data_IF_469994369055
#
_entry.id   IF_469994369055
#
_cell.length_a   1.000
_cell.length_b   1.000
_cell.length_c   1.000
_cell.angle_alpha   90.00
_cell.angle_beta   90.00
_cell.angle_gamma   90.00
#
_symmetry.space_group_name_H-M   'P 1'
#
loop_
_entity.id
_entity.type
_entity.pdbx_description
1 polymer ?
#
# COMPACT_ATOMS: atom_id res chain seq x y z
N UNK A 1 27.66 -19.72 -5.38
CA UNK A 1 26.46 -19.08 -5.74
C UNK A 1 26.81 -17.82 -5.73
N UNK A 2 26.98 -17.18 -7.06
CA UNK A 2 27.03 -15.26 -6.09
C UNK A 2 25.52 -15.50 -5.82
N UNK A 3 25.46 -14.36 -4.99
CA UNK A 3 24.12 -13.99 -4.23
C UNK A 3 24.03 -13.12 -5.07
N UNK A 4 22.96 -13.06 -5.99
CA UNK A 4 23.02 -11.98 -7.22
C UNK A 4 21.50 -11.48 -6.50
N UNK A 5 21.59 -10.51 -6.23
CA UNK A 5 20.00 -9.86 -5.97
C UNK A 5 19.96 -9.37 -7.15
N UNK A 6 18.07 -9.83 -7.31
CA UNK A 6 17.21 -9.55 -8.32
C UNK A 6 17.53 -7.94 -8.58
N UNK A 7 17.88 -7.46 -9.82
CA UNK A 7 17.23 -6.36 -10.59
C UNK A 7 16.54 -5.66 -10.18
N UNK A 8 15.95 -4.53 -9.62
CA UNK A 8 14.79 -3.92 -9.49
C UNK A 8 13.86 -3.63 -10.69
N UNK A 9 12.85 -3.85 -11.31
CA UNK A 9 12.30 -3.77 -12.23
C UNK A 9 11.04 -4.49 -12.19
N UNK A 10 9.78 -3.05 -13.09
CA UNK A 10 8.38 -3.22 -13.14
C UNK A 10 7.87 -4.50 -13.27
N UNK A 11 8.41 -5.38 -14.04
CA UNK A 11 7.82 -6.99 -13.68
C UNK A 11 7.92 -7.76 -12.71
N UNK A 12 8.78 -7.67 -12.32
CA UNK A 12 9.06 -8.08 -10.58
C UNK A 12 8.65 -7.60 -9.53
N UNK A 13 8.06 -6.71 -9.59
CA UNK A 13 7.11 -5.50 -8.32
C UNK A 13 6.07 -6.18 -8.96
N UNK A 14 5.19 -6.25 -10.12
CA UNK A 14 4.49 -6.57 -10.51
C UNK A 14 3.38 -7.78 -10.02
N UNK A 15 4.76 -8.69 -10.39
CA UNK A 15 4.40 -10.13 -9.51
C UNK A 15 4.47 -9.93 -7.93
N UNK A 16 4.97 -9.82 -7.46
CA UNK A 16 4.84 -9.53 -6.24
C UNK A 16 3.52 -9.03 -5.54
N UNK A 17 3.53 -8.07 -6.37
CA UNK A 17 2.07 -7.44 -6.28
C UNK A 17 0.84 -8.27 -6.50
N UNK A 18 0.98 -8.95 -7.64
CA UNK A 18 -0.32 -9.83 -7.61
C UNK A 18 -0.16 -10.80 -6.33
N UNK A 19 0.53 -11.11 -5.85
CA UNK A 19 0.61 -12.06 -5.19
C UNK A 19 -0.07 -11.44 -3.57
N UNK A 20 0.33 -10.55 -3.11
CA UNK A 20 -0.32 -9.57 -2.28
C UNK A 20 -1.99 -9.10 -2.63
N UNK A 21 -2.15 -9.36 -3.68
CA UNK A 21 -3.85 -8.74 -4.40
C UNK A 21 -4.21 -10.04 -3.89
N UNK A 22 -3.53 -11.68 -4.39
CA UNK A 22 -4.35 -12.89 -4.20
C UNK A 22 -4.68 -13.27 -2.51
N UNK A 23 -3.59 -12.92 -1.25
CA UNK A 23 -3.49 -12.55 -0.42
C UNK A 23 -4.64 -11.96 0.38
N UNK A 24 -4.90 -10.58 0.25
CA UNK A 24 -5.69 -9.65 1.02
C UNK A 24 -7.38 -10.17 -0.19
N UNK A 25 -7.28 -10.61 -1.00
CA UNK A 25 -8.33 -11.04 -1.22
C UNK A 25 -9.16 -11.84 -0.18
N UNK A 26 -8.20 -13.47 -0.37
CA UNK A 26 -8.59 -14.30 0.69
C UNK A 26 -9.13 -13.84 1.78
N UNK A 27 -8.49 -12.70 2.51
CA UNK A 27 -9.08 -12.07 3.96
C UNK A 27 -10.01 -11.56 3.73
N UNK A 28 -10.70 -10.62 2.55
CA UNK A 28 -12.07 -9.87 2.50
C UNK A 28 -11.56 -8.91 2.77
N UNK A 29 -12.96 -8.30 2.96
CA UNK A 29 -13.09 -6.74 3.34
C UNK A 29 -12.67 -6.21 4.61
N UNK A 30 -13.03 -4.98 5.00
CA UNK A 30 -13.13 -4.44 6.47
C UNK A 30 -11.34 -4.95 7.41
N UNK A 31 -10.34 -4.33 6.78
CA UNK A 31 -9.09 -5.23 7.03
C UNK A 31 -8.38 -3.77 8.22
N UNK A 32 -7.47 -4.20 8.70
CA UNK A 32 -6.83 -2.61 9.23
C UNK A 32 -5.50 -2.59 7.99
N UNK A 33 -4.91 -1.87 7.58
CA UNK A 33 -4.28 -1.63 6.53
C UNK A 33 -2.51 -2.68 7.36
N UNK A 34 -2.25 -2.97 6.28
CA UNK A 34 -1.20 -4.50 6.32
C UNK A 34 0.10 -3.95 5.32
N UNK A 35 1.10 -4.21 5.96
CA UNK A 35 2.15 -3.82 5.30
C UNK A 35 3.11 -5.72 4.95
N UNK A 36 3.44 -5.49 3.78
CA UNK A 36 4.30 -6.37 3.53
C UNK A 36 5.98 -6.21 3.14
N UNK A 37 7.01 -6.55 3.50
CA UNK A 37 8.67 -7.01 3.10
C UNK A 37 8.41 -7.61 1.59
N UNK A 38 9.05 -7.06 0.85
CA UNK A 38 9.46 -7.61 -0.60
C UNK A 38 11.03 -7.80 -0.05
N UNK A 39 11.08 -9.04 -0.23
CA UNK A 39 12.46 -9.71 0.27
C UNK A 39 12.66 -10.93 -1.17
N UNK A 40 14.37 -10.51 -1.46
CA UNK A 40 14.56 -11.52 -2.47
C UNK A 40 15.03 -12.72 -2.61
N UNK A 41 14.08 -13.50 -3.43
CA UNK A 41 13.70 -14.93 -3.06
C UNK A 41 14.53 -15.97 -2.52
N UNK A 42 15.86 -15.45 -3.28
CA UNK A 42 17.25 -15.78 -3.30
C UNK A 42 17.76 -16.37 -1.81
N UNK A 43 17.15 -14.76 -1.25
CA UNK A 43 18.06 -14.92 0.30
C UNK A 43 16.67 -15.50 0.87
N UNK A 44 15.91 -15.48 0.69
CA UNK A 44 15.08 -16.38 1.66
C UNK A 44 15.37 -17.85 1.59
N UNK A 45 15.19 -18.30 0.61
CA UNK A 45 15.66 -19.82 -0.33
C UNK A 45 16.92 -20.27 0.81
N UNK A 46 17.82 -18.91 0.40
CA UNK A 46 19.27 -19.49 1.10
C UNK A 46 18.86 -19.78 2.77
N UNK A 47 18.49 -18.49 3.71
CA UNK A 47 18.29 -18.62 4.93
C UNK A 47 17.35 -19.75 4.83
N UNK A 48 16.41 -20.24 4.80
CA UNK A 48 15.28 -20.71 5.30
C UNK A 48 15.65 -22.42 3.71
N UNK A 49 16.22 -23.23 3.60
CA UNK A 49 16.38 -24.13 2.55
C UNK A 49 15.43 -25.32 2.41
N UNK A 50 14.40 -25.34 3.46
CA UNK A 50 13.08 -26.44 3.82
C UNK A 50 12.27 -25.71 2.87
N UNK A 51 12.63 -24.23 2.30
CA UNK A 51 11.19 -23.60 1.96
C UNK A 51 11.78 -23.43 0.21
N UNK A 52 12.55 -24.54 0.22
CA UNK A 52 13.48 -23.73 -1.88
C UNK A 52 12.20 -24.19 -2.55
N UNK A 53 11.71 -25.52 -2.49
CA UNK A 53 10.72 -26.18 -3.32
C UNK A 53 9.40 -25.35 -3.48
N UNK A 54 8.85 -24.64 -2.50
CA UNK A 54 7.95 -23.40 -2.13
C UNK A 54 8.04 -21.78 -3.13
N UNK A 55 9.31 -22.05 -2.87
CA UNK A 55 10.10 -20.68 -3.68
C UNK A 55 10.71 -20.60 -4.91
N UNK A 56 10.29 -21.65 -5.27
CA UNK A 56 10.74 -22.37 -6.97
C UNK A 56 10.16 -22.02 -7.84
N UNK A 57 8.99 -21.05 -7.68
CA UNK A 57 8.17 -20.65 -8.92
C UNK A 57 9.05 -19.69 -9.67
N UNK A 58 10.08 -18.85 -9.46
CA UNK A 58 10.94 -18.11 -10.30
C UNK A 58 10.71 -17.18 -10.13
N UNK A 59 10.10 -16.66 -8.87
CA UNK A 59 9.82 -15.14 -8.40
C UNK A 59 11.06 -14.14 -8.02
N UNK A 60 11.27 -13.37 -8.37
CA UNK A 60 12.59 -12.70 -8.17
C UNK A 60 12.27 -11.81 -6.59
N UNK A 61 11.17 -11.57 -6.00
CA UNK A 61 10.90 -11.35 -4.46
C UNK A 61 9.52 -12.33 -4.11
N UNK A 62 9.55 -12.69 -2.71
CA UNK A 62 9.02 -12.90 -1.95
C UNK A 62 8.42 -11.88 -0.99
N UNK A 63 6.82 -11.93 -1.48
CA UNK A 63 6.15 -10.85 0.00
C UNK A 63 5.92 -11.58 0.94
N UNK A 64 6.30 -10.73 2.39
CA UNK A 64 6.48 -11.27 3.96
C UNK A 64 5.16 -10.32 4.55
N UNK A 65 4.10 -11.05 5.00
CA UNK A 65 3.13 -10.12 5.87
C UNK A 65 3.93 -10.00 6.93
N UNK A 66 3.85 -8.72 6.82
CA UNK A 66 4.27 -8.25 8.21
C UNK A 66 3.11 -8.06 9.81
N UNK A 67 3.87 -7.69 10.94
CA UNK A 67 2.58 -7.78 12.38
C UNK A 67 2.16 -6.83 11.66
N UNK A 68 0.21 -7.12 12.61
CA UNK A 68 -0.60 -6.31 12.72
C UNK A 68 -0.75 -5.02 12.76
N UNK A 69 -0.95 -3.77 12.19
CA UNK A 69 -0.87 -2.69 12.63
C UNK A 69 -2.42 -2.34 14.02
N UNK A 70 -1.50 -1.83 15.01
CA UNK A 70 -2.99 -1.41 15.99
C UNK A 70 -3.98 -1.75 15.34
N UNK A 71 -5.25 -1.97 15.97
CA UNK A 71 -6.81 -1.85 15.22
C UNK A 71 -6.96 -0.34 15.12
N UNK A 72 -6.67 0.50 16.19
CA UNK A 72 -7.00 2.22 15.89
C UNK A 72 -6.19 2.66 14.61
N UNK A 73 -5.86 1.96 14.03
CA UNK A 73 -4.83 2.35 12.56
C UNK A 73 -5.53 2.37 11.59
N UNK A 74 -6.34 3.45 10.86
CA UNK A 74 -7.12 3.27 9.56
C UNK A 74 -6.46 3.92 9.04
N UNK A 75 -6.95 3.17 7.53
CA UNK A 75 -6.26 3.68 6.20
C UNK A 75 -6.44 5.06 5.76
N UNK A 76 -5.39 5.84 5.52
CA UNK A 76 -5.28 7.30 5.47
C UNK A 76 -5.69 8.08 6.54
N UNK A 77 -5.10 7.28 7.58
CA UNK A 77 -5.43 8.53 8.70
C UNK A 77 -3.73 9.33 9.22
N UNK A 78 -4.05 10.12 9.89
CA UNK A 78 -2.81 10.73 10.55
C UNK A 78 -2.10 9.27 11.25
N UNK A 79 -2.24 8.57 12.22
CA UNK A 79 -1.95 7.22 12.84
C UNK A 79 -0.89 6.50 12.10
N UNK A 80 -1.21 6.28 10.86
CA UNK A 80 -0.65 5.12 9.87
C UNK A 80 0.33 6.23 8.90
N UNK A 81 0.05 7.58 8.90
CA UNK A 81 1.66 8.17 8.84
C UNK A 81 2.50 8.65 10.11
N UNK A 82 2.26 8.48 11.00
CA UNK A 82 3.04 8.46 12.22
C UNK A 82 3.70 7.48 12.47
N UNK A 83 2.96 5.79 11.94
CA UNK A 83 4.00 4.74 11.82
C UNK A 83 4.89 4.73 11.22
N UNK A 84 4.29 4.62 9.68
CA UNK A 84 5.23 4.90 8.31
C UNK A 84 6.67 5.88 8.88
N UNK A 85 6.44 6.56 9.12
CA UNK A 85 7.83 7.49 9.54
C UNK A 85 8.35 7.14 10.55
N UNK A 86 7.78 6.30 11.92
CA UNK A 86 8.84 5.51 12.34
C UNK A 86 9.39 4.66 11.88
N UNK A 87 9.09 3.52 11.38
CA UNK A 87 9.43 2.00 10.26
C UNK A 87 10.01 1.85 9.47
N UNK A 88 11.05 1.24 10.08
CA UNK A 88 12.57 1.09 9.15
C UNK A 88 12.85 -0.59 9.12
N UNK A 89 13.29 -1.11 8.07
CA UNK A 89 13.63 -2.00 7.60
C UNK A 89 14.77 -2.62 7.35
N UNK A 90 15.66 -4.16 7.64
CA UNK A 90 16.87 -4.15 7.61
C UNK A 90 17.59 -4.42 5.73
N UNK A 91 18.41 -4.40 5.33
CA UNK A 91 19.01 -4.43 4.42
C UNK A 91 18.69 -5.69 3.34
N UNK A 92 18.02 -6.66 4.02
CA UNK A 92 17.30 -7.81 3.58
C UNK A 92 16.06 -7.52 2.83
N UNK A 93 15.71 -6.29 3.20
CA UNK A 93 14.46 -6.17 2.22
C UNK A 93 14.27 -4.85 1.28
N UNK A 94 14.41 -5.43 -0.04
CA UNK A 94 14.50 -4.94 -0.95
C UNK A 94 13.35 -4.10 -1.45
N UNK A 95 12.29 -4.02 -0.97
CA UNK A 95 10.89 -3.03 -1.09
C UNK A 95 10.14 -3.55 0.11
N UNK A 96 8.95 -2.61 -0.17
CA UNK A 96 7.96 -2.85 1.12
C UNK A 96 6.63 -2.40 -0.10
N UNK A 97 5.60 -2.76 0.50
CA UNK A 97 4.01 -2.64 0.13
C UNK A 97 3.32 -2.52 1.43
N UNK A 98 2.25 -1.96 0.98
CA UNK A 98 1.19 -1.63 1.91
C UNK A 98 -0.38 -1.37 1.09
N UNK A 99 -1.01 -2.07 1.74
CA UNK A 99 -2.40 -2.14 1.71
C UNK A 99 -3.02 -1.70 2.32
N UNK A 100 -4.19 -0.64 2.33
CA UNK A 100 -5.40 -0.01 2.65
C UNK A 100 -6.38 0.06 2.39
N UNK A 101 -7.58 0.34 2.87
CA UNK A 101 -8.99 0.89 2.92
C UNK A 101 -9.03 2.22 3.18
N UNK A 102 -9.38 2.73 2.21
CA UNK A 102 -9.72 4.52 1.44
C UNK A 102 -10.84 4.77 0.98
N UNK A 103 -11.32 5.68 1.12
CA UNK A 103 -12.23 6.23 0.42
C UNK A 103 -12.26 6.93 -0.37
N UNK A 104 -12.68 6.96 -1.84
CA UNK A 104 -12.60 7.32 -3.20
C UNK A 104 -14.53 8.25 -3.32
N UNK A 105 -13.90 9.51 -3.90
CA UNK A 105 -15.06 10.17 -4.56
C UNK A 105 -15.25 10.61 -5.43
N UNK A 106 -16.32 10.33 -5.94
CA UNK A 106 -17.08 10.85 -7.62
C UNK A 106 -16.33 12.27 -7.61
N UNK A 107 -16.21 12.07 -8.80
CA UNK A 107 -15.46 13.90 -9.39
C UNK A 107 -16.62 15.48 -8.57
N UNK A 108 -17.95 14.46 -8.80
CA UNK A 108 -19.00 15.53 -8.18
C UNK A 108 -18.84 16.26 -6.92
N UNK A 109 -18.00 15.67 -5.81
CA UNK A 109 -17.42 16.05 -4.90
C UNK A 109 -16.68 16.69 -4.14
N UNK A 110 -16.09 17.37 -5.54
CA UNK A 110 -15.27 18.89 -5.39
C UNK A 110 -15.57 19.47 -4.65
N UNK A 111 -17.49 20.16 -4.85
CA UNK A 111 -17.52 21.44 -4.17
C UNK A 111 -17.68 21.28 -3.03
N UNK A 112 -18.10 19.77 -2.60
CA UNK A 112 -19.00 19.46 -0.98
C UNK A 112 -17.16 19.62 -0.12
N UNK A 113 -15.92 19.01 -1.13
CA UNK A 113 -15.01 19.02 -0.20
C UNK A 113 -14.21 20.72 -0.16
N UNK A 114 -14.14 21.03 -1.02
CA UNK A 114 -14.01 22.81 -1.46
C UNK A 114 -14.92 23.44 0.02
N UNK A 115 -16.17 23.46 -0.25
CA UNK A 115 -16.85 24.18 1.59
C UNK A 115 -16.43 23.46 2.50
N UNK A 116 -16.22 22.60 2.42
CA UNK A 116 -15.76 22.00 3.97
C UNK A 116 -13.94 22.52 3.89
N UNK A 117 -13.45 22.16 3.15
CA UNK A 117 -11.68 22.95 3.36
C UNK A 117 -11.47 23.84 3.47
N UNK A 118 -11.75 24.66 2.50
CA UNK A 118 -11.78 26.26 2.08
C UNK A 118 -11.58 27.24 3.45
N UNK A 119 -12.55 27.35 4.60
CA UNK A 119 -12.71 27.61 6.08
C UNK A 119 -11.44 27.36 6.57
N UNK A 120 -10.75 26.25 6.37
CA UNK A 120 -10.11 25.84 7.36
C UNK A 120 -7.96 25.38 6.99
N UNK A 121 -8.19 25.95 5.29
CA UNK A 121 -6.52 26.26 4.42
C UNK A 121 -5.92 27.03 5.37
N UNK A 122 -6.03 28.00 6.53
CA UNK A 122 -5.13 28.67 7.64
C UNK A 122 -4.47 27.66 8.30
N UNK A 123 -4.74 26.50 8.48
CA UNK A 123 -4.64 25.31 9.43
C UNK A 123 -4.82 24.02 8.64
N UNK A 124 -3.66 23.57 8.65
CA UNK A 124 -3.38 21.93 8.03
C UNK A 124 -4.24 20.53 8.46
N UNK A 125 -3.90 21.10 9.77
CA UNK A 125 -3.89 20.04 10.13
C UNK A 125 -5.84 20.11 10.26
N UNK A 126 -5.99 21.21 10.53
CA UNK A 126 -8.19 21.57 10.87
C UNK A 126 -8.64 21.08 9.20
N UNK A 127 -7.74 21.51 8.15
CA UNK A 127 -8.57 21.27 7.13
C UNK A 127 -8.01 20.07 6.27
N UNK A 128 -7.22 18.78 6.82
CA UNK A 128 -6.98 17.36 6.48
C UNK A 128 -7.99 17.03 7.39
N UNK A 129 -8.57 16.95 8.96
CA UNK A 129 -9.29 16.32 9.41
C UNK A 129 -11.39 17.01 8.78
N UNK A 130 -11.17 17.95 8.26
CA UNK A 130 -12.64 18.70 7.70
C UNK A 130 -12.59 17.55 6.09
N UNK A 131 -11.57 17.34 5.74
CA UNK A 131 -11.64 16.40 3.86
C UNK A 131 -11.99 14.91 4.32
N UNK A 132 -11.37 14.92 5.32
CA UNK A 132 -11.67 13.16 6.00
C UNK A 132 -13.04 13.03 6.26
N UNK A 133 -13.32 14.15 7.10
CA UNK A 133 -14.95 13.38 7.29
C UNK A 133 -15.68 14.21 6.73
N UNK A 134 -15.61 15.08 5.66
CA UNK A 134 -16.36 14.94 4.30
C UNK A 134 -16.51 13.95 3.43
N UNK A 135 -15.51 13.48 3.34
CA UNK A 135 -15.35 12.04 2.03
C UNK A 135 -15.60 10.86 3.33
N UNK A 136 -15.47 10.77 4.29
CA UNK A 136 -15.93 9.62 4.99
C UNK A 136 -17.76 9.86 5.04
N UNK A 137 -18.61 11.22 5.07
CA UNK A 137 -20.20 11.16 5.19
C UNK A 137 -20.04 11.67 4.05
N UNK A 138 -19.89 11.62 2.74
CA UNK A 138 -20.45 11.30 1.65
C UNK A 138 -21.41 10.47 1.33
N UNK A 139 -22.13 10.71 0.37
CA UNK A 139 -23.75 9.73 0.06
C UNK A 139 -22.89 9.08 -1.06
N UNK A 140 -22.03 9.68 -2.00
CA UNK A 140 -21.44 8.77 -3.01
C UNK A 140 -20.18 8.19 -3.04
N UNK A 141 -19.91 8.03 -1.77
CA UNK A 141 -18.56 7.84 -1.64
C UNK A 141 -18.59 6.22 -1.82
N UNK A 142 -17.50 6.02 -2.15
CA UNK A 142 -17.44 4.47 -2.75
C UNK A 142 -15.51 4.14 -1.95
N UNK A 143 -15.80 2.96 -1.28
CA UNK A 143 -14.77 2.10 -0.39
C UNK A 143 -14.05 1.57 -1.40
N UNK A 144 -12.49 1.58 -1.37
CA UNK A 144 -11.84 0.92 -2.81
C UNK A 144 -10.39 0.52 -1.48
N UNK A 145 -9.74 -0.31 -1.98
CA UNK A 145 -8.56 -0.73 -1.86
C UNK A 145 -7.28 -0.48 -2.31
N UNK A 146 -7.02 0.71 -1.70
CA UNK A 146 -4.74 1.24 -2.39
C UNK A 146 -4.51 -0.27 -2.02
N UNK A 147 -3.16 -0.14 -2.92
CA UNK A 147 -2.21 -1.52 -3.03
C UNK A 147 -0.96 -0.23 -3.16
N UNK A 148 -0.35 0.28 -2.62
CA UNK A 148 1.05 1.00 -3.20
C UNK A 148 2.48 0.25 -2.75
N UNK A 149 3.11 -0.13 -3.67
CA UNK A 149 4.51 -0.96 -3.26
C UNK A 149 5.56 -0.39 -3.84
N UNK A 150 7.15 -0.46 -3.79
CA UNK A 150 8.53 0.36 -3.84
C UNK A 150 9.05 -0.54 -3.74
N UNK A 151 10.23 -0.47 -4.43
CA UNK A 151 11.19 -1.17 -4.62
C UNK A 151 12.58 -0.03 -3.87
N UNK A 152 13.61 -0.18 -3.54
CA UNK A 152 14.54 0.83 -3.13
C UNK A 152 15.45 1.58 -3.85
N UNK A 153 15.71 0.59 -4.98
CA UNK A 153 16.63 1.68 -5.80
C UNK A 153 15.63 1.33 -7.08
N UNK A 154 14.36 0.67 -7.36
CA UNK A 154 13.66 0.70 -8.26
C UNK A 154 12.32 1.38 -8.28
N UNK A 155 11.48 0.56 -8.79
CA UNK A 155 9.97 1.22 -9.26
C UNK A 155 9.28 1.04 -8.09
N UNK A 156 8.37 1.96 -8.41
CA UNK A 156 7.01 2.24 -7.44
C UNK A 156 5.97 1.54 -8.78
N UNK A 157 4.69 1.29 -7.67
CA UNK A 157 3.67 1.46 -8.33
C UNK A 157 2.43 1.37 -7.35
N UNK A 158 1.11 1.60 -7.55
CA UNK A 158 -0.06 1.54 -7.20
C UNK A 158 -1.24 1.77 -7.61
N UNK A 159 -2.30 0.54 -7.31
CA UNK A 159 -3.43 0.09 -7.31
C UNK A 159 -4.40 0.23 -6.84
N UNK A 160 -5.40 0.65 -7.35
CA UNK A 160 -6.67 1.04 -7.03
C UNK A 160 -7.86 -0.27 -6.88
N UNK A 161 -8.18 -0.89 -6.14
CA UNK A 161 -9.39 -1.86 -6.25
C UNK A 161 -10.92 -1.39 -5.47
N UNK A 162 -11.87 -1.16 -6.06
CA UNK A 162 -13.21 -0.54 -6.03
C UNK A 162 -14.15 -1.99 -5.15
N UNK A 163 -14.11 -1.25 -4.08
CA UNK A 163 -15.29 -2.34 -2.87
C UNK A 163 -16.56 -2.50 -4.16
N UNK A 164 -16.86 -3.87 -4.35
CA UNK A 164 -17.83 -4.50 -5.20
C UNK A 164 -19.28 -3.91 -4.20
N UNK A 165 -20.24 -3.86 -5.16
CA UNK A 165 -21.65 -3.15 -4.28
C UNK A 165 -23.03 -4.09 -5.09
N UNK A 166 -23.76 -3.72 -4.70
CA UNK A 166 -24.81 -4.63 -4.77
C UNK A 166 -25.61 -3.90 -5.87
N UNK A 167 -25.73 -3.38 -6.24
CA UNK A 167 -25.67 -2.44 -8.19
C UNK A 167 -24.31 -2.76 -8.59
N UNK A 168 -23.21 -2.88 -8.32
CA UNK A 168 -22.28 -2.92 -9.19
C UNK A 168 -20.89 -4.33 -8.63
N UNK A 169 -21.43 -5.67 -8.68
CA UNK A 169 -20.69 -6.53 -7.96
C UNK A 169 -19.40 -7.00 -8.83
N UNK A 170 -19.18 -6.08 -9.95
CA UNK A 170 -17.59 -6.17 -11.16
C UNK A 170 -16.94 -5.33 -10.12
N UNK A 171 -17.28 -4.31 -9.49
CA UNK A 171 -16.01 -3.31 -9.23
C UNK A 171 -15.00 -3.45 -8.95
N UNK A 172 -14.77 -4.61 -7.93
CA UNK A 172 -13.47 -4.99 -7.52
C UNK A 172 -12.80 -5.91 -8.74
N UNK A 173 -13.09 -6.22 -9.65
CA UNK A 173 -12.23 -7.37 -10.92
C UNK A 173 -11.80 -6.14 -11.78
N UNK A 174 -11.38 -4.62 -11.46
CA UNK A 174 -11.18 -4.18 -12.63
C UNK A 174 -10.06 -3.77 -11.14
N UNK A 175 -8.72 -3.96 -11.62
CA UNK A 175 -7.62 -2.86 -10.78
C UNK A 175 -7.22 -1.82 -11.68
N UNK A 176 -7.14 -0.86 -10.64
CA UNK A 176 -7.19 0.72 -11.54
C UNK A 176 -5.99 1.39 -11.36
N UNK A 177 -4.92 1.55 -12.24
CA UNK A 177 -3.83 2.34 -11.89
C UNK A 177 -3.89 3.81 -12.52
N UNK A 178 -2.91 4.50 -12.15
CA UNK A 178 -3.12 6.12 -12.66
C UNK A 178 -1.39 5.88 -12.05
N UNK A 179 -0.72 7.09 -12.85
CA UNK A 179 0.70 7.99 -13.05
C UNK A 179 0.44 8.68 -11.48
N UNK A 180 -0.23 8.73 -11.02
CA UNK A 180 -0.27 10.48 -9.89
C UNK A 180 -1.21 9.51 -8.59
N UNK A 181 -1.51 8.45 -8.39
CA UNK A 181 -2.20 7.82 -7.93
C UNK A 181 -2.59 7.76 -6.17
N UNK A 182 -1.31 8.06 -5.87
CA UNK A 182 -0.83 7.56 -4.04
C UNK A 182 0.46 8.28 -3.91
N UNK A 183 0.56 9.61 -4.81
CA UNK A 183 2.06 10.10 -4.82
C UNK A 183 2.94 9.89 -2.99
N UNK A 184 1.57 10.43 -2.25
CA UNK A 184 2.21 10.67 -0.72
C UNK A 184 2.58 9.55 -0.15
N UNK A 185 1.89 8.12 -0.24
CA UNK A 185 2.15 7.01 -0.08
C UNK A 185 3.03 6.74 -0.12
N UNK A 186 3.57 6.58 -1.91
CA UNK A 186 4.35 6.34 -2.61
C UNK A 186 6.31 6.91 -1.63
N UNK A 187 6.31 8.28 -1.27
CA UNK A 187 7.43 9.20 -0.38
C UNK A 187 7.49 8.64 0.77
N UNK A 188 5.87 7.93 1.29
CA UNK A 188 6.33 7.53 2.55
C UNK A 188 7.11 6.28 2.68
N UNK A 189 6.76 5.34 2.05
CA UNK A 189 7.25 4.15 2.29
C UNK A 189 8.39 3.64 1.59
N UNK A 190 9.08 4.91 0.71
CA UNK A 190 10.85 5.07 0.53
C UNK A 190 11.02 5.23 2.29
N UNK A 191 10.18 6.24 2.33
CA UNK A 191 11.38 6.83 3.84
C UNK A 191 11.53 6.03 4.27
N UNK A 192 10.40 4.74 4.65
CA UNK A 192 10.57 3.26 5.50
C UNK A 192 11.83 2.72 5.34
N UNK A 193 11.92 2.67 3.90
CA UNK A 193 13.11 1.96 3.28
C UNK A 193 14.66 2.65 3.76
N UNK A 194 14.64 3.73 3.65
CA UNK A 194 16.01 4.88 3.62
C UNK A 194 16.18 5.06 4.91
N UNK A 195 15.52 5.22 6.38
CA UNK A 195 15.71 5.29 7.32
C UNK A 195 16.09 4.29 8.29
N UNK A 196 16.39 3.17 7.89
CA UNK A 196 17.74 1.97 8.02
C UNK A 196 19.29 1.79 7.86
N UNK A 197 19.67 3.06 6.84
CA UNK A 197 20.92 3.15 6.27
C UNK A 197 21.71 4.68 7.35
N UNK A 198 21.22 5.13 8.11
CA UNK A 198 21.38 5.96 9.10
C UNK A 198 21.71 5.62 10.65
N UNK A 199 22.01 3.78 10.38
CA UNK A 199 22.15 3.18 11.77
C UNK A 199 23.15 2.07 11.50
#
# INVERSE_FOLDING_TARGET
MNDHLPVPSPDALSHAVHEIIDFVDAEGWDRPPVMFALVPTALLAAAEPNLSDQLDDGHDYTPIVQDLLPDDIEGGSPALDEFLATTSWPASVSGCALVQEIVVLPPSAETDLDEALVPRLADRHAADDAALGAARTHPDRREARLITAVLRDGPAMSLLELRPTDDDPFAGAELRTADDLAPNVIEALYATLEAAEDD
#
